data_IF_945294983298
#
_entry.id   IF_945294983298
#
_cell.length_a   1.000
_cell.length_b   1.000
_cell.length_c   1.000
_cell.angle_alpha   90.00
_cell.angle_beta   90.00
_cell.angle_gamma   90.00
#
_symmetry.space_group_name_H-M   'P 1'
#
loop_
_entity.id
_entity.type
_entity.pdbx_description
1 polymer ?
#
# COMPACT_ATOMS: atom_id res chain seq x y z
N UNK A 1 -4.31 6.91 11.65
CA UNK A 1 -5.71 6.68 11.99
C UNK A 1 -6.51 5.55 12.17
N UNK A 2 -7.14 5.41 13.50
CA UNK A 2 -7.45 3.99 13.63
C UNK A 2 -8.26 3.04 12.76
N UNK A 3 -8.41 1.61 12.43
CA UNK A 3 -9.56 1.00 12.00
C UNK A 3 -9.75 -0.28 12.44
N UNK A 4 -11.08 -0.76 12.03
CA UNK A 4 -11.24 -1.75 12.55
C UNK A 4 -10.59 -2.94 12.55
N UNK A 5 -9.58 -3.57 13.90
CA UNK A 5 -9.11 -5.10 13.23
C UNK A 5 -9.27 -5.61 12.19
N UNK A 6 -8.44 -6.50 11.51
CA UNK A 6 -8.99 -7.81 10.60
C UNK A 6 -9.97 -7.16 9.48
N UNK A 7 -10.09 -5.78 9.32
CA UNK A 7 -9.99 -5.06 7.82
C UNK A 7 -10.02 -6.28 6.22
N UNK A 8 -8.45 -6.32 6.33
CA UNK A 8 -8.38 -7.59 6.25
C UNK A 8 -7.88 -9.00 6.53
N UNK A 9 -8.84 -9.63 6.76
CA UNK A 9 -8.47 -10.76 8.07
C UNK A 9 -6.95 -11.53 7.68
N UNK A 10 -6.62 -11.60 6.97
CA UNK A 10 -4.81 -11.83 7.04
C UNK A 10 -4.18 -10.82 7.67
N UNK A 11 -4.74 -9.64 8.45
CA UNK A 11 -3.71 -8.35 8.97
C UNK A 11 -4.56 -8.44 10.13
N UNK A 12 -3.83 -7.97 11.25
CA UNK A 12 -4.31 -8.23 13.00
C UNK A 12 -4.21 -6.12 13.15
N UNK A 13 -3.46 -5.41 12.08
CA UNK A 13 -3.29 -3.54 12.19
C UNK A 13 -4.91 -3.08 12.99
N UNK A 14 -4.69 -2.47 13.54
CA UNK A 14 -5.48 -1.34 13.97
C UNK A 14 -5.49 -0.12 13.54
N UNK A 15 -4.13 0.38 12.84
CA UNK A 15 -4.13 1.51 12.53
C UNK A 15 -3.90 1.34 10.90
N UNK A 16 -4.61 2.65 10.19
CA UNK A 16 -4.32 2.72 8.26
C UNK A 16 -2.69 2.46 8.91
N UNK A 17 -1.43 3.06 9.21
CA UNK A 17 -0.42 3.15 8.67
C UNK A 17 0.08 1.69 9.31
N UNK A 18 0.01 0.98 10.33
CA UNK A 18 0.23 -0.35 10.09
C UNK A 18 -0.04 -1.42 9.29
N UNK A 19 -1.55 -1.21 8.65
CA UNK A 19 -1.99 -1.93 7.79
C UNK A 19 -1.32 -1.84 6.45
N UNK A 20 -0.91 -0.11 5.45
CA UNK A 20 0.25 0.28 4.97
C UNK A 20 1.20 -0.69 5.03
N UNK A 21 1.96 -0.85 5.86
CA UNK A 21 3.28 -1.48 5.51
C UNK A 21 3.15 -2.94 6.04
N UNK A 22 2.18 -3.38 6.26
CA UNK A 22 2.08 -4.94 6.34
C UNK A 22 1.51 -5.14 4.71
N UNK A 23 0.99 -4.57 4.47
CA UNK A 23 0.69 -4.79 2.65
C UNK A 23 1.70 -4.90 2.13
N UNK A 24 2.48 -3.52 1.68
CA UNK A 24 3.72 -3.04 1.39
C UNK A 24 4.89 -4.30 1.61
N UNK A 25 5.01 -4.50 2.60
CA UNK A 25 5.73 -5.74 3.21
C UNK A 25 5.03 -7.12 2.65
N UNK A 26 4.19 -7.56 2.35
CA UNK A 26 3.62 -8.95 2.05
C UNK A 26 3.58 -8.61 0.74
N UNK A 27 3.55 -7.36 -0.09
CA UNK A 27 3.70 -7.70 -1.42
C UNK A 27 5.07 -7.76 -2.04
N UNK A 28 6.20 -7.19 -1.20
CA UNK A 28 7.41 -7.22 -1.10
C UNK A 28 8.10 -8.83 -1.41
N UNK A 29 7.19 -9.71 -0.10
CA UNK A 29 7.79 -10.80 0.33
C UNK A 29 7.18 -11.77 -1.29
N UNK A 30 5.95 -11.42 -1.29
CA UNK A 30 5.04 -12.24 -2.17
C UNK A 30 6.26 -12.41 -3.82
N UNK A 31 6.44 -10.88 -4.09
CA UNK A 31 7.65 -10.57 -5.42
C UNK A 31 8.56 -11.37 -5.36
N UNK A 32 9.47 -11.27 -4.17
CA UNK A 32 10.73 -12.30 -3.96
C UNK A 32 10.59 -13.48 -4.29
N UNK A 33 9.17 -13.96 -4.02
CA UNK A 33 8.95 -15.21 -4.60
C UNK A 33 8.62 -16.04 -6.03
N UNK A 34 9.71 -16.45 -6.74
CA UNK A 34 9.11 -16.84 -7.86
C UNK A 34 7.92 -17.43 -8.44
N UNK A 35 7.37 -18.17 -7.17
CA UNK A 35 6.73 -19.26 -7.45
C UNK A 35 5.22 -18.35 -7.45
N UNK A 36 5.31 -17.28 -6.64
CA UNK A 36 3.48 -16.48 -6.93
C UNK A 36 3.79 -15.20 -7.35
N UNK A 37 5.00 -14.64 -8.17
CA UNK A 37 5.01 -13.64 -8.97
C UNK A 37 4.55 -14.07 -10.32
N UNK A 38 3.13 -13.71 -10.90
CA UNK A 38 2.91 -14.59 -12.42
C UNK A 38 3.90 -13.69 -13.23
N UNK A 39 4.16 -12.42 -12.96
CA UNK A 39 5.08 -11.32 -14.39
C UNK A 39 6.21 -11.52 -14.32
N UNK A 40 7.52 -11.80 -13.26
CA UNK A 40 8.39 -11.51 -12.68
C UNK A 40 8.90 -10.25 -12.83
N UNK A 41 7.80 -9.39 -12.93
CA UNK A 41 7.63 -7.87 -12.56
C UNK A 41 8.28 -7.68 -11.47
N UNK A 42 9.60 -6.60 -11.04
CA UNK A 42 9.46 -5.97 -9.84
C UNK A 42 8.71 -4.94 -9.82
N UNK A 43 7.73 -4.74 -9.35
CA UNK A 43 7.16 -3.42 -8.93
C UNK A 43 7.16 -2.80 -7.36
N UNK A 44 7.32 -3.06 -6.44
CA UNK A 44 7.89 -2.61 -5.26
C UNK A 44 9.28 -2.52 -4.62
N UNK A 45 9.61 -1.70 -4.43
CA UNK A 45 11.10 -1.71 -3.23
C UNK A 45 10.51 -1.12 -2.17
N UNK A 46 11.40 -1.19 -0.85
CA UNK A 46 11.34 -0.99 0.72
C UNK A 46 12.96 -0.77 1.15
N UNK A 47 12.67 0.38 1.39
CA UNK A 47 14.71 0.93 1.62
C UNK A 47 14.02 1.45 3.51
N UNK A 48 14.62 0.97 4.60
CA UNK A 48 14.45 1.58 5.27
C UNK A 48 16.04 2.93 6.33
N UNK A 49 15.56 3.35 6.65
CA UNK A 49 16.59 4.32 7.82
C UNK A 49 16.60 3.90 9.28
N UNK A 50 17.37 3.01 9.60
CA UNK A 50 17.03 2.31 11.17
C UNK A 50 17.15 3.87 11.68
N UNK A 51 18.61 4.72 11.56
CA UNK A 51 18.86 6.01 12.83
C UNK A 51 17.60 6.49 12.59
N UNK A 52 16.92 7.07 11.42
CA UNK A 52 15.77 7.95 11.70
C UNK A 52 14.34 7.20 12.10
N UNK A 53 14.36 6.17 12.01
CA UNK A 53 13.18 5.03 12.04
C UNK A 53 12.36 5.29 11.28
N UNK A 54 12.78 5.34 9.97
CA UNK A 54 12.15 5.91 8.64
C UNK A 54 11.67 4.81 7.56
N UNK A 55 10.97 4.66 7.01
CA UNK A 55 11.02 3.45 5.82
C UNK A 55 10.29 4.49 4.39
N UNK A 56 10.98 4.15 3.01
CA UNK A 56 10.54 4.99 2.14
C UNK A 56 9.70 3.41 1.23
N UNK A 57 8.70 3.23 0.96
CA UNK A 57 8.20 2.05 -0.07
C UNK A 57 7.55 3.00 -1.23
N UNK A 58 8.53 2.19 -2.40
CA UNK A 58 8.17 2.97 -3.96
C UNK A 58 7.63 1.74 -4.82
N UNK A 59 6.15 2.22 -5.22
CA UNK A 59 5.60 1.26 -6.18
C UNK A 59 5.90 1.78 -7.69
N UNK A 60 5.87 1.18 -8.37
CA UNK A 60 6.44 1.48 -9.64
C UNK A 60 5.98 0.59 -10.76
N UNK A 61 5.67 1.46 -12.01
CA UNK A 61 4.37 1.22 -13.43
C UNK A 61 3.64 -0.17 -12.99
N UNK A 62 2.96 0.42 -12.26
CA UNK A 62 1.50 -0.86 -11.67
C UNK A 62 0.30 -0.05 -13.16
N UNK A 63 0.08 -1.07 -13.85
CA UNK A 63 -0.91 -1.04 -14.39
C UNK A 63 -2.25 -1.57 -13.83
N UNK A 64 -2.81 -0.15 -14.55
CA UNK A 64 -3.98 -0.21 -13.97
C UNK A 64 -5.07 0.17 -14.99
N UNK A 65 -6.83 0.34 -14.77
CA UNK A 65 -7.67 0.30 -15.27
C UNK A 65 -8.64 1.18 -14.84
N UNK A 66 -9.36 2.26 -15.46
CA UNK A 66 -10.43 2.80 -14.96
C UNK A 66 -11.90 1.90 -15.64
N UNK A 67 -12.19 1.44 -14.33
CA UNK A 67 -13.65 1.29 -14.75
C UNK A 67 -14.70 2.22 -14.04
N UNK A 68 -16.06 2.12 -14.56
CA UNK A 68 -17.32 3.02 -14.26
C UNK A 68 -16.75 3.72 -12.92
N UNK A 69 -15.74 4.51 -13.09
CA UNK A 69 -14.65 5.71 -12.07
C UNK A 69 -13.94 5.26 -10.73
N UNK A 70 -14.27 3.82 -10.91
CA UNK A 70 -13.54 3.00 -9.98
C UNK A 70 -11.88 2.71 -10.75
N UNK A 71 -10.76 3.01 -10.17
CA UNK A 71 -9.51 2.67 -10.24
C UNK A 71 -9.17 1.43 -9.76
N UNK A 72 -8.58 0.25 -10.99
CA UNK A 72 -8.46 -1.07 -10.68
C UNK A 72 -6.81 -1.65 -11.02
N UNK A 73 -5.78 -1.81 -9.71
CA UNK A 73 -5.03 -2.19 -10.00
C UNK A 73 -4.78 -4.06 -10.84
N UNK A 74 -4.14 -4.20 -12.00
CA UNK A 74 -3.80 -5.48 -12.49
C UNK A 74 -3.26 -6.46 -10.93
N UNK A 75 -3.86 -7.64 -11.13
CA UNK A 75 -2.92 -8.46 -10.19
C UNK A 75 -2.03 -9.13 -10.51
N UNK A 76 -0.58 -8.63 -9.93
CA UNK A 76 0.91 -9.35 -10.29
C UNK A 76 1.19 -10.48 -9.55
N UNK A 77 -0.11 -10.78 -8.72
CA UNK A 77 0.80 -11.81 -8.15
C UNK A 77 -0.46 -12.90 -7.96
N UNK A 78 0.12 -14.72 -7.55
CA UNK A 78 -0.69 -15.94 -7.50
C UNK A 78 -0.94 -16.15 -6.07
N UNK A 79 -1.31 -15.04 -5.44
CA UNK A 79 -1.50 -14.91 -3.92
C UNK A 79 -2.57 -15.35 -3.39
N UNK A 80 -2.89 -16.15 -2.55
CA UNK A 80 -4.51 -16.04 -2.30
C UNK A 80 -4.94 -15.11 -1.20
N UNK A 81 -5.22 -14.17 -1.56
CA UNK A 81 -5.33 -12.96 -1.11
C UNK A 81 -6.95 -13.11 -0.39
N UNK A 82 -7.15 -12.84 0.82
CA UNK A 82 -8.77 -12.83 1.42
C UNK A 82 -8.95 -11.49 1.19
N UNK A 83 -10.05 -11.15 0.37
CA UNK A 83 -10.84 -9.92 0.18
C UNK A 83 -11.16 -9.16 1.97
N UNK A 84 -10.94 -7.56 1.24
CA UNK A 84 -11.17 -6.88 2.66
C UNK A 84 -12.57 -6.74 2.76
N UNK A 85 -13.02 -6.92 3.87
CA UNK A 85 -14.38 -6.36 4.93
C UNK A 85 -14.70 -5.24 4.99
N UNK A 86 -15.77 -4.64 4.92
CA UNK A 86 -16.16 -3.28 5.00
C UNK A 86 -16.38 -2.35 3.87
N UNK A 87 -16.01 -0.80 3.65
CA UNK A 87 -16.18 -0.24 2.02
C UNK A 87 -14.99 0.32 2.22
N UNK A 88 -15.27 1.19 1.25
CA UNK A 88 -13.80 1.96 0.61
C UNK A 88 -12.97 2.35 1.71
N UNK A 89 -11.44 2.21 2.20
CA UNK A 89 -10.47 1.71 1.13
C UNK A 89 -11.05 0.02 0.98
N UNK A 90 -11.39 -0.51 1.87
CA UNK A 90 -11.04 -2.05 2.39
C UNK A 90 -11.84 -3.08 1.43
N UNK A 91 -12.85 -2.48 0.68
CA UNK A 91 -13.44 -3.60 -0.29
C UNK A 91 -12.50 -4.01 -1.27
N UNK A 92 -11.40 -4.41 -1.57
CA UNK A 92 -10.22 -4.95 -2.45
C UNK A 92 -10.24 -6.78 -2.53
N UNK A 93 -9.87 -6.66 -3.56
CA UNK A 93 -10.01 -8.14 -4.10
C UNK A 93 -8.39 -8.77 -3.75
N UNK A 94 -7.61 -8.01 -4.53
CA UNK A 94 -6.12 -8.35 -4.46
C UNK A 94 -5.27 -7.74 -3.75
N UNK A 95 -4.10 -7.92 -3.39
CA UNK A 95 -2.87 -7.05 -2.35
C UNK A 95 -2.68 -5.96 -2.94
N UNK A 96 -1.98 -6.03 -4.18
CA UNK A 96 -1.65 -4.60 -4.42
C UNK A 96 -2.63 -3.36 -4.77
N UNK A 97 -4.37 -4.25 -5.00
CA UNK A 97 -4.94 -3.21 -5.32
C UNK A 97 -5.44 -2.39 -4.28
N UNK A 98 -5.16 -3.28 -2.81
CA UNK A 98 -5.40 -3.12 -1.98
C UNK A 98 -4.88 -2.10 -0.96
N UNK A 99 -2.90 -2.25 -1.07
CA UNK A 99 -2.01 -1.43 -0.94
C UNK A 99 -2.70 -0.21 -1.43
N UNK A 100 -2.77 0.21 -2.91
CA UNK A 100 -2.85 0.92 -3.83
C UNK A 100 -4.34 2.09 -2.91
N UNK A 101 -5.28 1.27 -2.82
CA UNK A 101 -6.47 1.92 -2.20
C UNK A 101 -6.08 2.53 -0.93
N UNK A 102 -5.81 2.03 -0.09
CA UNK A 102 -5.41 2.18 1.39
C UNK A 102 -4.30 3.41 1.35
N UNK A 103 -3.54 3.19 0.15
CA UNK A 103 -2.66 4.75 0.34
C UNK A 103 -3.34 5.91 -0.32
N UNK A 104 -3.91 5.87 -1.74
CA UNK A 104 -4.90 7.16 -1.52
C UNK A 104 -5.93 7.47 -1.04
N UNK A 105 -6.34 6.45 0.00
CA UNK A 105 -7.09 7.01 1.01
C UNK A 105 -6.21 8.14 2.09
N UNK A 106 -5.21 7.24 2.42
CA UNK A 106 -3.97 7.96 3.14
C UNK A 106 -3.78 9.43 2.70
N UNK A 107 -3.56 9.27 1.76
CA UNK A 107 -2.97 10.74 1.10
C UNK A 107 -4.22 11.40 1.07
N UNK A 108 -5.36 11.01 0.57
CA UNK A 108 -6.69 12.40 0.88
C UNK A 108 -6.53 12.85 1.94
N UNK A 109 -6.31 11.52 3.36
CA UNK A 109 -6.25 12.28 4.65
C UNK A 109 -5.30 13.25 5.04
N UNK A 110 -4.42 13.23 4.66
CA UNK A 110 -3.15 14.11 4.28
C UNK A 110 -3.21 15.78 4.07
N UNK A 111 -4.22 15.77 3.14
CA UNK A 111 -4.38 16.97 2.38
C UNK A 111 -5.32 17.31 3.61
N UNK A 112 -6.04 17.13 4.44
CA UNK A 112 -7.43 17.39 5.69
C UNK A 112 -6.53 18.01 6.84
N UNK A 113 -6.14 19.15 6.53
CA UNK A 113 -5.57 20.57 7.67
C UNK A 113 -5.77 20.28 8.78
N UNK A 114 -7.01 19.64 9.41
CA UNK A 114 -7.45 19.18 10.64
C UNK A 114 -6.94 18.02 11.44
N UNK A 115 -6.50 17.28 10.30
CA UNK A 115 -5.70 16.00 10.86
C UNK A 115 -4.45 15.99 10.76
N UNK A 116 -3.62 16.99 9.91
CA UNK A 116 -2.62 16.95 9.51
C UNK A 116 -1.84 18.42 9.56
N UNK A 117 -2.10 18.61 10.77
CA UNK A 117 -1.79 20.46 11.12
C UNK A 117 0.11 20.94 10.44
N UNK A 118 0.58 20.15 10.43
CA UNK A 118 1.91 20.17 9.76
C UNK A 118 2.63 19.99 8.06
N UNK A 119 1.24 19.83 7.47
CA UNK A 119 1.52 19.55 5.94
C UNK A 119 2.62 18.60 5.89
N UNK A 120 2.54 17.47 6.67
CA UNK A 120 2.95 16.42 5.96
C UNK A 120 2.21 15.75 5.42
N UNK A 121 3.33 15.71 3.61
CA UNK A 121 3.13 15.12 3.06
C UNK A 121 4.31 13.49 2.65
N UNK A 122 3.38 12.60 3.02
CA UNK A 122 4.46 11.17 2.86
C UNK A 122 4.03 10.44 1.93
N UNK A 123 2.82 10.48 0.78
CA UNK A 123 2.74 10.05 0.18
C UNK A 123 2.48 10.91 -1.38
N UNK A 124 2.79 10.29 -1.93
CA UNK A 124 2.97 10.62 -3.96
C UNK A 124 2.46 9.53 -5.10
N UNK A 125 1.71 10.56 -5.79
CA UNK A 125 1.40 9.35 -6.80
C UNK A 125 1.57 10.14 -8.19
N UNK A 126 2.40 9.12 -9.04
CA UNK A 126 2.10 9.86 -10.63
C UNK A 126 1.39 8.79 -11.19
N UNK A 127 1.02 9.19 -12.77
CA UNK A 127 0.03 8.88 -13.50
C UNK A 127 0.15 9.30 -14.45
N UNK A 128 0.65 8.01 -15.21
CA UNK A 128 1.21 7.91 -17.09
C UNK A 128 0.24 7.48 -17.89
N UNK A 129 0.06 7.75 -18.64
CA UNK A 129 -0.77 7.52 -20.30
C UNK A 129 0.48 6.79 -20.78
N UNK A 130 -0.14 5.45 -21.57
CA UNK A 130 0.42 4.62 -22.15
C UNK A 130 0.18 4.15 -23.32
N UNK A 131 0.94 4.86 -24.49
CA UNK A 131 0.11 4.31 -25.78
C UNK A 131 0.28 2.70 -26.57
N UNK A 132 1.00 2.32 -25.34
CA UNK A 132 1.26 0.66 -26.04
C UNK A 132 0.43 -0.26 -24.79
N UNK A 133 -0.25 0.12 -24.32
CA UNK A 133 -1.50 -0.53 -23.44
C UNK A 133 -2.21 -1.09 -24.25
N UNK A 134 -2.92 -2.09 -23.70
CA UNK A 134 -3.80 -2.95 -24.20
C UNK A 134 -5.27 -2.16 -23.40
N UNK A 135 -6.60 -2.15 -24.17
CA UNK A 135 -7.53 -1.65 -23.84
C UNK A 135 -8.42 -1.89 -22.60
N UNK A 136 -7.82 -3.11 -21.86
CA UNK A 136 -8.27 -3.65 -20.46
C UNK A 136 -7.21 -2.96 -19.37
N UNK A 137 -6.04 -2.04 -20.13
CA UNK A 137 -5.51 -0.86 -18.47
C UNK A 137 -4.80 -0.03 -19.45
N UNK A 138 -5.28 1.18 -18.88
CA UNK A 138 -5.15 2.40 -19.61
C UNK A 138 -4.29 3.08 -18.58
N UNK A 139 -3.47 3.13 -17.76
CA UNK A 139 -2.96 3.88 -16.82
C UNK A 139 -1.59 3.18 -16.37
N UNK A 140 -0.59 3.37 -16.41
CA UNK A 140 0.76 3.38 -15.50
C UNK A 140 0.22 4.13 -13.65
N UNK A 141 1.00 3.59 -12.86
CA UNK A 141 0.46 4.26 -11.64
C UNK A 141 1.84 4.04 -10.67
N UNK A 142 2.40 5.12 -10.03
CA UNK A 142 3.10 4.93 -9.49
C UNK A 142 2.93 5.39 -8.23
N UNK A 143 3.58 5.06 -7.05
CA UNK A 143 3.00 5.61 -5.68
C UNK A 143 4.45 5.72 -5.00
N UNK A 144 4.94 6.84 -3.96
CA UNK A 144 6.08 6.93 -3.08
C UNK A 144 5.38 7.44 -1.87
N UNK A 145 5.94 6.55 -0.96
CA UNK A 145 5.65 6.56 0.78
C UNK A 145 7.37 6.90 0.95
N UNK A 146 7.21 8.73 1.47
CA UNK A 146 8.57 9.26 2.58
C UNK A 146 8.61 9.21 3.42
N UNK A 147 9.47 9.29 4.34
CA UNK A 147 10.06 9.23 5.61
C UNK A 147 8.72 8.70 6.53
N UNK A 148 8.25 7.85 6.29
CA UNK A 148 7.24 7.08 6.33
C UNK A 148 7.56 6.08 8.39
N UNK A 149 6.62 6.33 9.13
CA UNK A 149 7.46 5.87 10.11
C UNK A 149 7.48 4.29 10.23
N UNK A 150 8.51 3.74 10.54
CA UNK A 150 8.96 2.01 11.14
C UNK A 150 8.19 1.34 12.26
N UNK A 151 7.80 2.52 13.32
CA UNK A 151 7.35 2.04 14.39
C UNK A 151 5.83 3.47 14.48
N UNK A 152 4.69 2.75 14.51
CA UNK A 152 3.54 3.31 14.79
C UNK A 152 2.86 3.25 15.91
N UNK A 153 2.51 4.58 16.90
CA UNK A 153 2.72 4.20 18.30
C UNK A 153 1.02 5.04 18.09
N UNK A 154 0.18 4.16 19.01
CA UNK A 154 -1.08 5.00 19.14
C UNK A 154 -1.11 4.93 21.25
N UNK A 155 -0.70 6.29 21.26
CA UNK A 155 -0.76 6.85 22.57
C UNK A 155 0.16 6.00 23.51
N UNK A 156 -0.21 5.55 24.74
CA UNK A 156 0.47 5.16 25.58
C UNK A 156 0.79 3.09 25.73
N UNK A 157 -0.01 2.91 24.05
CA UNK A 157 0.11 1.51 23.71
C UNK A 157 1.01 1.54 22.66
N UNK A 158 2.10 0.85 22.75
CA UNK A 158 2.61 0.29 21.33
C UNK A 158 2.19 -0.94 20.88
N UNK A 159 1.73 -0.42 19.84
CA UNK A 159 0.91 -0.71 19.02
C UNK A 159 1.80 -1.30 17.26
N UNK A 160 2.54 -2.37 17.62
CA UNK A 160 2.96 -2.85 16.26
C UNK A 160 4.57 -2.21 15.72
N UNK A 161 5.19 -2.61 16.61
CA UNK A 161 6.66 -2.20 15.90
C UNK A 161 6.77 -3.17 14.90
N UNK A 162 6.29 -2.62 13.48
CA UNK A 162 6.53 -3.02 12.24
C UNK A 162 7.94 -3.37 11.72
N UNK A 163 8.06 -4.69 11.91
CA UNK A 163 9.28 -5.60 11.86
C UNK A 163 8.87 -6.34 10.81
N UNK A 164 9.43 -6.78 9.81
CA UNK A 164 9.50 -8.18 9.33
C UNK A 164 10.95 -8.36 8.26
N UNK A 165 12.10 -8.25 8.91
CA UNK A 165 13.06 -8.63 8.87
C UNK A 165 14.14 -8.56 10.03
N UNK A 166 13.66 -8.84 11.28
CA UNK A 166 14.38 -9.61 11.99
C UNK A 166 13.88 -11.00 12.49
N UNK A 167 15.16 -12.23 11.20
CA UNK A 167 15.41 -12.98 11.47
C UNK A 167 16.56 -13.15 12.89
#
# INVERSE_FOLDING_TARGET
MLITPSQYPQFADTSLESLTLSLARKTLEIQKNPALNLTNDTIIDIKEDLTKEVTTVTLKDLQATIDNGTFLIKNYFNYDFTDGTGIYPFNRTSLVDALIHVLMFQQKQELIIAQNPGSLMCIDFDFANVTEMNMAQQLLVNATLTDYPITVTNGTTNVTAAKPYLI
#
